data_IF_728554261104
#
_entry.id   IF_728554261104
#
_cell.length_a   1.000
_cell.length_b   1.000
_cell.length_c   1.000
_cell.angle_alpha   90.00
_cell.angle_beta   90.00
_cell.angle_gamma   90.00
#
_symmetry.space_group_name_H-M   'P 1'
#
loop_
_entity.id
_entity.type
_entity.pdbx_description
1 polymer ?
#
# COMPACT_ATOMS: atom_id res chain seq x y z
N UNK A 1 40.38 63.87 -17.84
CA UNK A 1 39.19 63.78 -17.17
C UNK A 1 39.29 62.43 -17.72
N UNK A 2 39.67 61.52 -16.43
CA UNK A 2 40.05 60.02 -16.76
C UNK A 2 38.43 59.15 -15.97
N UNK A 3 37.69 58.44 -16.98
CA UNK A 3 36.58 57.76 -16.47
C UNK A 3 36.62 56.50 -16.37
N UNK A 4 36.81 56.06 -15.22
CA UNK A 4 37.07 54.96 -14.47
C UNK A 4 35.36 54.46 -14.52
N UNK A 5 35.96 52.92 -15.69
CA UNK A 5 34.30 52.05 -15.37
C UNK A 5 34.76 50.66 -14.64
N UNK A 6 34.02 50.92 -13.60
CA UNK A 6 34.00 49.90 -12.54
C UNK A 6 32.76 48.66 -12.74
N UNK A 7 33.76 47.50 -13.42
CA UNK A 7 32.94 46.09 -13.54
C UNK A 7 32.95 45.44 -12.39
N UNK A 8 30.90 45.88 -12.53
CA UNK A 8 30.23 44.86 -11.43
C UNK A 8 30.34 43.04 -11.83
N UNK A 9 31.40 42.23 -11.15
CA UNK A 9 31.39 41.15 -11.36
C UNK A 9 29.78 40.37 -10.32
N UNK A 10 29.26 39.98 -11.22
CA UNK A 10 27.95 38.94 -10.58
C UNK A 10 28.35 37.91 -10.76
N UNK A 11 28.54 37.61 -9.30
CA UNK A 11 28.41 36.03 -8.94
C UNK A 11 27.07 35.27 -9.08
N UNK A 12 27.16 34.49 -9.57
CA UNK A 12 25.68 34.46 -9.84
C UNK A 12 26.04 32.23 -9.14
N UNK A 13 25.61 32.32 -7.95
CA UNK A 13 25.55 31.48 -7.10
C UNK A 13 24.27 30.20 -7.68
N UNK A 14 25.06 29.10 -8.39
CA UNK A 14 24.64 27.73 -8.82
C UNK A 14 23.96 26.97 -7.76
N UNK A 15 22.94 27.21 -6.79
CA UNK A 15 22.27 26.22 -6.13
C UNK A 15 22.11 24.72 -6.67
N UNK A 16 23.64 23.75 -7.40
CA UNK A 16 23.15 22.78 -7.35
C UNK A 16 22.37 22.15 -6.41
N UNK A 17 20.89 21.77 -6.80
CA UNK A 17 19.73 20.89 -5.98
C UNK A 17 20.54 19.13 -6.38
N UNK A 18 21.07 18.90 -5.42
CA UNK A 18 21.46 17.66 -5.41
C UNK A 18 20.33 16.91 -5.01
N UNK A 19 19.96 16.41 -6.06
CA UNK A 19 18.08 15.20 -6.23
C UNK A 19 18.32 13.81 -5.90
N UNK A 20 18.32 14.00 -3.87
CA UNK A 20 18.68 12.67 -3.65
C UNK A 20 17.92 11.75 -4.00
N UNK A 21 18.29 10.79 -5.54
CA UNK A 21 17.69 9.65 -5.78
C UNK A 21 17.75 9.04 -5.26
N UNK A 22 16.40 8.31 -4.39
CA UNK A 22 16.30 7.18 -3.34
C UNK A 22 16.39 6.22 -3.90
N UNK A 23 17.74 5.45 -3.33
CA UNK A 23 18.38 4.37 -3.98
C UNK A 23 16.91 3.08 -4.08
N UNK A 24 16.81 2.45 -4.67
CA UNK A 24 16.34 1.35 -4.69
C UNK A 24 16.97 0.27 -5.01
N UNK A 25 16.91 -0.77 -3.66
CA UNK A 25 17.73 -2.05 -3.48
C UNK A 25 16.32 -3.45 -3.99
N UNK A 26 17.08 -3.92 -4.38
CA UNK A 26 16.58 -5.89 -4.74
C UNK A 26 17.56 -6.34 -3.85
N UNK A 27 16.71 -7.28 -2.70
CA UNK A 27 16.61 -8.16 -1.77
C UNK A 27 16.14 -9.46 -2.00
N UNK A 28 16.75 -10.46 -1.90
CA UNK A 28 16.17 -11.20 -1.60
C UNK A 28 16.62 -12.13 0.06
N UNK A 29 15.18 -12.59 0.63
CA UNK A 29 15.14 -13.11 1.74
C UNK A 29 14.60 -14.23 1.98
N UNK A 30 15.46 -15.39 2.96
CA UNK A 30 14.52 -16.54 3.20
C UNK A 30 13.30 -16.60 3.88
N UNK A 31 12.35 -17.30 3.74
CA UNK A 31 10.97 -17.43 4.27
C UNK A 31 11.30 -18.65 5.24
N UNK A 32 10.16 -18.56 6.39
CA UNK A 32 10.14 -19.65 7.36
C UNK A 32 9.66 -21.06 6.70
N UNK A 33 9.19 -21.54 5.16
CA UNK A 33 9.63 -22.72 4.09
C UNK A 33 10.61 -22.90 3.57
N UNK A 34 11.94 -22.05 4.16
CA UNK A 34 12.93 -21.83 3.07
C UNK A 34 12.84 -21.60 1.57
N UNK A 35 11.78 -21.27 1.29
CA UNK A 35 11.54 -20.59 -0.20
C UNK A 35 11.96 -19.10 -0.13
N UNK A 36 12.23 -18.19 -1.10
CA UNK A 36 13.14 -16.93 -1.13
C UNK A 36 11.84 -16.38 -1.77
N UNK A 37 11.47 -14.79 -0.54
CA UNK A 37 10.64 -13.67 -1.75
C UNK A 37 11.81 -12.46 -2.01
N UNK A 38 11.28 -11.92 -3.19
CA UNK A 38 12.16 -10.93 -3.81
C UNK A 38 11.12 -9.48 -2.97
N UNK A 39 12.20 -8.66 -2.83
CA UNK A 39 12.04 -7.35 -1.79
C UNK A 39 12.66 -5.82 -2.74
N UNK A 40 11.88 -5.41 -3.16
CA UNK A 40 12.63 -4.02 -3.38
C UNK A 40 12.28 -2.91 -2.13
N UNK A 41 13.41 -2.49 -1.72
CA UNK A 41 13.77 -1.43 -0.75
C UNK A 41 13.78 -0.71 -0.84
N UNK A 42 13.38 0.51 -0.26
CA UNK A 42 13.12 1.90 -0.63
C UNK A 42 13.70 2.93 0.87
N UNK A 43 15.31 2.93 1.12
CA UNK A 43 15.70 3.78 2.20
C UNK A 43 15.25 5.07 2.70
N UNK A 44 15.48 5.66 3.47
CA UNK A 44 14.31 6.41 4.28
C UNK A 44 15.71 7.59 3.78
N UNK A 45 15.70 8.52 3.27
CA UNK A 45 16.59 9.79 2.89
C UNK A 45 16.69 10.86 4.12
N UNK A 46 16.04 10.26 5.62
CA UNK A 46 16.76 10.94 6.79
C UNK A 46 17.37 10.52 7.65
N UNK A 47 17.88 11.29 8.54
CA UNK A 47 18.82 10.63 9.64
C UNK A 47 18.03 9.45 10.08
N UNK A 48 17.26 9.08 10.86
CA UNK A 48 16.37 8.39 11.53
C UNK A 48 15.39 7.30 10.82
N UNK A 49 15.14 6.20 11.08
CA UNK A 49 14.05 5.83 10.66
C UNK A 49 12.66 5.71 11.55
N UNK A 50 11.44 6.31 10.80
CA UNK A 50 10.12 6.29 11.65
C UNK A 50 9.76 5.16 11.48
N UNK A 51 9.83 3.69 11.14
CA UNK A 51 9.46 2.58 10.92
C UNK A 51 9.36 2.22 10.05
N UNK A 52 8.64 1.06 9.46
CA UNK A 52 8.80 0.12 8.49
C UNK A 52 7.50 0.47 7.87
N UNK A 53 7.49 0.07 6.35
CA UNK A 53 5.94 0.73 5.56
C UNK A 53 6.59 -1.12 4.56
N UNK A 54 5.59 -2.15 5.09
CA UNK A 54 5.36 -2.71 4.03
C UNK A 54 4.38 -2.81 3.12
N UNK A 55 4.45 -2.97 1.64
CA UNK A 55 3.36 -2.77 0.25
C UNK A 55 3.17 -4.22 0.09
N UNK A 56 2.71 -4.62 -0.23
CA UNK A 56 1.99 -6.30 -0.65
C UNK A 56 0.87 -5.68 -2.23
N UNK A 57 1.63 -6.11 -2.78
CA UNK A 57 0.73 -5.94 -4.49
C UNK A 57 -1.00 -6.88 -4.38
N UNK A 58 -1.11 -6.40 -5.42
CA UNK A 58 -2.60 -7.01 -5.90
C UNK A 58 -1.97 -8.18 -6.73
N UNK A 59 -2.78 -9.14 -7.27
CA UNK A 59 -2.48 -10.27 -8.06
C UNK A 59 -2.10 -9.82 -9.54
N UNK A 60 -0.91 -10.91 -9.68
CA UNK A 60 0.34 -10.57 -10.98
C UNK A 60 0.81 -9.59 -10.44
N UNK A 61 1.01 -8.51 -9.52
CA UNK A 61 2.29 -7.78 -8.93
C UNK A 61 3.48 -7.98 -8.68
N UNK A 62 4.20 -7.24 -8.60
CA UNK A 62 5.54 -7.53 -8.28
C UNK A 62 6.20 -6.48 -7.33
N UNK A 63 7.12 -6.99 -7.37
CA UNK A 63 8.10 -6.07 -5.74
C UNK A 63 8.95 -4.91 -7.43
N UNK A 64 8.37 -4.99 -8.11
CA UNK A 64 9.03 -3.69 -8.90
C UNK A 64 8.03 -3.07 -9.32
N UNK A 65 6.76 -3.49 -8.91
CA UNK A 65 5.38 -2.06 -8.95
C UNK A 65 5.53 -1.24 -7.91
N UNK A 66 4.27 -0.54 -7.89
CA UNK A 66 4.16 0.84 -6.18
C UNK A 66 5.51 1.24 -6.08
N UNK A 67 6.10 1.60 -6.64
CA UNK A 67 7.23 2.72 -6.43
C UNK A 67 6.60 3.84 -6.00
N UNK A 68 5.60 4.70 -6.63
CA UNK A 68 4.99 5.76 -5.93
C UNK A 68 4.90 6.06 -4.46
N UNK A 69 3.99 4.39 -3.95
CA UNK A 69 3.89 4.43 -2.70
C UNK A 69 4.72 4.08 -2.07
N UNK A 70 6.01 3.22 -2.47
CA UNK A 70 7.04 2.97 -1.90
C UNK A 70 8.66 4.16 -1.29
N UNK A 71 8.38 5.54 -2.60
CA UNK A 71 8.62 6.19 -2.44
C UNK A 71 8.54 7.15 -1.94
N UNK A 72 6.71 7.95 -1.84
CA UNK A 72 5.91 8.25 -0.68
C UNK A 72 6.09 7.96 0.87
N UNK A 73 6.20 6.76 1.11
CA UNK A 73 6.83 6.51 2.00
C UNK A 73 7.99 6.65 2.46
N UNK A 74 9.00 6.53 1.54
CA UNK A 74 10.18 7.25 2.38
C UNK A 74 10.59 8.07 2.14
N UNK A 75 9.94 8.75 1.89
CA UNK A 75 9.95 10.46 1.94
C UNK A 75 9.32 10.73 3.43
N UNK A 76 8.38 10.61 3.53
CA UNK A 76 8.08 10.24 5.38
C UNK A 76 8.72 9.57 6.45
N UNK A 77 10.04 8.81 5.76
CA UNK A 77 11.15 8.45 6.90
C UNK A 77 10.55 7.25 7.13
N UNK A 78 9.73 6.45 6.74
CA UNK A 78 9.93 4.79 6.57
C UNK A 78 10.61 4.34 5.48
N UNK A 79 11.14 3.20 6.50
CA UNK A 79 12.11 2.47 5.49
C UNK A 79 11.11 1.31 4.75
N UNK A 80 10.53 1.74 3.36
CA UNK A 80 9.34 1.50 2.42
C UNK A 80 9.88 0.13 1.60
N UNK A 81 9.21 -1.17 1.53
CA UNK A 81 9.70 -2.55 0.90
C UNK A 81 8.04 -2.89 0.58
N UNK A 82 8.41 -3.52 -1.02
CA UNK A 82 7.52 -3.89 -1.71
C UNK A 82 7.77 -5.00 -1.90
N UNK A 83 6.70 -6.04 -1.44
CA UNK A 83 7.26 -7.24 -1.09
C UNK A 83 6.65 -8.27 -2.71
N UNK A 84 7.54 -9.36 -3.35
CA UNK A 84 7.10 -9.94 -4.51
C UNK A 84 6.81 -11.29 -3.90
N UNK A 85 5.27 -11.42 -4.46
CA UNK A 85 5.03 -12.47 -3.70
C UNK A 85 4.45 -13.68 -5.04
N UNK A 86 5.49 -14.79 -4.64
CA UNK A 86 5.69 -15.55 -5.81
C UNK A 86 4.31 -16.36 -5.85
N UNK A 87 3.62 -17.13 -4.56
CA UNK A 87 2.62 -18.05 -5.33
C UNK A 87 0.70 -16.94 -5.95
N UNK A 88 1.38 -15.74 -6.31
CA UNK A 88 0.19 -14.97 -6.29
C UNK A 88 0.67 -13.49 -7.39
N UNK A 89 1.88 -13.48 -7.98
CA UNK A 89 2.41 -13.31 -8.62
C UNK A 89 2.38 -13.07 -10.57
N UNK A 90 2.78 -12.94 -11.20
CA UNK A 90 2.68 -12.44 -12.52
C UNK A 90 2.66 -13.93 -13.09
N UNK A 91 3.87 -15.06 -12.56
CA UNK A 91 3.76 -16.38 -13.18
C UNK A 91 2.58 -17.19 -12.86
N UNK A 92 2.37 -16.85 -11.18
CA UNK A 92 0.86 -17.28 -11.06
C UNK A 92 -0.08 -17.68 -11.37
N UNK A 93 -0.26 -15.81 -11.70
CA UNK A 93 -1.75 -15.40 -12.60
C UNK A 93 -1.32 -16.35 -14.20
N UNK A 94 -0.10 -16.33 -14.62
CA UNK A 94 -0.26 -16.89 -16.18
C UNK A 94 -0.54 -18.55 -16.47
N UNK A 95 -0.27 -19.01 -15.03
CA UNK A 95 -0.58 -20.90 -15.21
C UNK A 95 -1.89 -20.86 -14.69
N UNK A 96 -2.89 -20.10 -13.96
CA UNK A 96 -4.42 -19.93 -13.76
C UNK A 96 -5.01 -19.68 -14.97
N UNK A 97 -4.33 -18.57 -15.81
CA UNK A 97 -4.88 -18.48 -17.17
C UNK A 97 -4.47 -19.24 -18.22
N UNK A 98 -3.51 -20.28 -18.07
CA UNK A 98 -3.41 -21.43 -19.49
C UNK A 98 -4.88 -22.53 -18.88
N UNK A 99 -5.40 -22.54 -18.07
CA UNK A 99 -6.19 -23.86 -18.07
C UNK A 99 -7.89 -23.10 -17.57
N UNK A 100 -8.11 -21.92 -17.39
CA UNK A 100 -9.13 -21.28 -16.90
C UNK A 100 -9.77 -19.86 -17.57
N UNK A 101 -9.81 -18.94 -18.43
CA UNK A 101 -9.97 -18.10 -18.96
C UNK A 101 -10.00 -16.83 -17.91
N UNK A 102 -9.33 -15.69 -18.26
CA UNK A 102 -8.87 -14.29 -17.29
C UNK A 102 -9.74 -14.01 -16.07
N UNK A 103 -10.89 -14.38 -16.21
CA UNK A 103 -12.14 -14.34 -14.96
C UNK A 103 -11.97 -15.27 -14.22
N UNK A 104 -12.29 -16.35 -14.66
CA UNK A 104 -12.13 -17.82 -13.63
C UNK A 104 -10.87 -17.85 -12.88
N UNK A 105 -9.35 -17.82 -13.92
CA UNK A 105 -7.83 -18.14 -13.49
C UNK A 105 -7.48 -16.48 -11.92
N UNK A 106 -8.22 -15.88 -12.50
CA UNK A 106 -8.19 -15.11 -11.26
C UNK A 106 -9.12 -15.21 -9.95
N UNK A 107 -10.34 -15.24 -10.42
CA UNK A 107 -11.15 -15.56 -9.18
C UNK A 107 -10.86 -16.88 -8.66
N UNK A 108 -9.89 -17.65 -9.17
CA UNK A 108 -9.87 -19.06 -8.47
C UNK A 108 -8.47 -18.62 -7.65
N UNK A 109 -7.49 -17.68 -7.90
CA UNK A 109 -6.20 -17.25 -7.85
C UNK A 109 -6.51 -16.50 -6.62
N UNK A 110 -7.91 -15.13 -6.57
CA UNK A 110 -8.03 -14.86 -5.30
C UNK A 110 -8.77 -14.86 -4.11
N UNK A 111 -9.05 -16.71 -4.37
CA UNK A 111 -10.02 -17.34 -3.26
C UNK A 111 -9.18 -18.62 -2.85
N UNK A 112 -7.28 -18.55 -3.44
CA UNK A 112 -6.92 -19.73 -2.84
C UNK A 112 -6.54 -19.52 -1.83
N UNK A 113 -6.95 -20.40 -0.48
CA UNK A 113 -5.93 -20.45 1.08
C UNK A 113 -4.23 -20.21 0.48
N UNK A 114 -3.96 -21.12 0.06
CA UNK A 114 -2.46 -21.19 0.15
C UNK A 114 -1.87 -20.57 -0.79
N UNK A 115 -2.43 -19.28 -1.41
CA UNK A 115 -1.89 -18.41 -2.37
C UNK A 115 -1.83 -17.08 -0.82
N UNK A 116 -2.68 -16.86 -0.06
CA UNK A 116 -2.47 -15.86 1.13
C UNK A 116 -1.64 -15.95 2.35
N UNK A 117 -1.53 -17.83 2.22
CA UNK A 117 -0.42 -18.37 3.44
C UNK A 117 0.60 -18.02 3.13
N UNK A 118 1.08 -18.21 1.39
CA UNK A 118 2.45 -17.48 1.21
C UNK A 118 2.48 -16.18 1.18
N UNK A 119 1.98 -15.47 0.93
CA UNK A 119 1.86 -13.48 1.02
C UNK A 119 1.90 -13.46 2.82
N UNK A 120 1.79 -14.35 3.65
CA UNK A 120 2.08 -14.06 5.17
C UNK A 120 3.56 -14.94 5.37
N UNK A 121 3.87 -15.46 4.90
CA UNK A 121 5.37 -15.90 4.88
C UNK A 121 5.90 -14.90 4.37
N UNK A 122 5.59 -14.02 3.27
CA UNK A 122 6.96 -13.35 2.48
C UNK A 122 6.87 -11.98 3.30
N UNK A 123 5.60 -11.74 3.94
CA UNK A 123 5.57 -10.30 4.77
C UNK A 123 5.67 -10.44 5.96
N UNK A 124 6.27 -11.81 6.83
CA UNK A 124 6.78 -11.85 8.37
C UNK A 124 8.16 -12.18 7.66
N UNK A 125 8.71 -12.35 6.49
CA UNK A 125 10.37 -12.43 6.13
C UNK A 125 10.41 -11.14 5.74
N UNK A 126 10.07 -10.34 5.06
CA UNK A 126 10.12 -8.74 5.01
C UNK A 126 9.95 -8.08 6.38
N UNK A 127 9.12 -8.18 7.37
CA UNK A 127 9.45 -7.73 8.24
C UNK A 127 10.20 -8.36 9.43
N UNK A 128 10.94 -9.14 9.05
CA UNK A 128 11.65 -9.61 9.88
C UNK A 128 13.12 -9.19 9.69
N UNK A 129 13.23 -8.99 7.99
CA UNK A 129 14.62 -8.57 7.33
C UNK A 129 14.69 -7.22 7.73
N UNK A 130 13.60 -6.26 7.89
CA UNK A 130 13.79 -4.91 8.10
C UNK A 130 14.06 -4.45 10.01
N UNK A 131 13.88 -5.55 10.70
CA UNK A 131 14.54 -4.56 11.99
C UNK A 131 15.65 -4.53 12.15
N UNK A 132 16.56 -5.06 11.24
CA UNK A 132 18.03 -4.76 10.90
C UNK A 132 18.54 -3.65 10.67
N UNK A 133 17.61 -3.18 9.81
CA UNK A 133 17.51 -1.89 9.30
C UNK A 133 16.80 -0.56 9.75
N UNK A 134 15.95 -1.04 10.23
CA UNK A 134 15.01 0.21 10.88
C UNK A 134 14.79 -0.39 12.54
N UNK A 135 15.33 0.54 13.64
CA UNK A 135 15.18 0.21 14.75
C UNK A 135 13.99 1.05 15.67
N UNK A 136 12.94 1.06 14.64
CA UNK A 136 11.98 1.74 15.13
C UNK A 136 10.53 0.59 15.16
N UNK A 137 9.64 0.57 16.84
CA UNK A 137 9.12 -0.40 16.64
C UNK A 137 7.96 -0.17 15.77
N UNK A 138 7.37 0.95 15.11
CA UNK A 138 6.25 1.20 14.33
C UNK A 138 6.25 0.31 13.13
N UNK A 139 5.23 0.05 12.75
CA UNK A 139 5.18 -0.91 11.28
C UNK A 139 3.95 -0.90 10.51
N UNK A 140 3.91 -0.40 8.98
CA UNK A 140 1.91 -0.17 8.43
C UNK A 140 2.55 -1.42 7.41
N UNK A 141 1.31 -1.99 7.38
CA UNK A 141 0.90 -3.08 6.10
C UNK A 141 0.02 -2.11 5.47
N UNK A 142 0.95 -1.63 4.34
CA UNK A 142 -0.19 -1.57 3.20
C UNK A 142 -1.03 -2.26 1.71
N UNK A 143 -1.63 -2.52 1.19
CA UNK A 143 -1.95 -3.69 0.31
C UNK A 143 -3.35 -3.02 -0.64
N UNK A 144 -2.55 -3.55 -2.03
CA UNK A 144 -3.79 -3.11 -3.22
C UNK A 144 -4.27 -4.45 -3.42
N UNK A 145 -5.88 -4.64 -3.49
CA UNK A 145 -6.40 -5.23 -4.04
C UNK A 145 -6.33 -6.45 -3.49
N UNK A 146 -5.79 -7.63 -4.07
CA UNK A 146 -5.54 -9.04 -3.37
C UNK A 146 -4.31 -9.23 -2.02
N UNK A 147 -3.65 -7.83 -2.28
CA UNK A 147 -2.86 -7.45 -0.83
C UNK A 147 -3.72 -6.50 0.24
N UNK A 148 -4.78 -5.96 -0.10
CA UNK A 148 -6.02 -5.46 0.68
C UNK A 148 -6.54 -6.63 1.23
N UNK A 149 -6.75 -7.40 0.93
CA UNK A 149 -7.33 -8.80 1.60
C UNK A 149 -6.76 -9.04 2.49
N UNK A 150 -5.06 -9.49 1.62
CA UNK A 150 -4.00 -9.57 3.02
C UNK A 150 -4.26 -9.22 3.96
N UNK A 151 -3.96 -7.76 3.61
CA UNK A 151 -4.16 -6.77 4.82
C UNK A 151 -5.26 -7.10 5.89
N UNK A 152 -6.24 -6.77 5.42
CA UNK A 152 -7.76 -7.16 5.87
C UNK A 152 -8.06 -8.64 7.04
N UNK A 153 -6.83 -9.34 6.58
CA UNK A 153 -6.86 -10.84 7.04
C UNK A 153 -6.04 -10.38 8.25
N UNK A 154 -4.78 -9.74 7.96
CA UNK A 154 -4.22 -9.62 9.03
C UNK A 154 -4.25 -8.56 10.07
N UNK A 155 -4.96 -7.66 9.75
CA UNK A 155 -5.52 -7.12 10.76
C UNK A 155 -6.43 -8.07 11.52
N UNK A 156 -7.06 -8.82 11.08
CA UNK A 156 -7.89 -9.44 11.98
C UNK A 156 -9.38 -9.79 11.37
N UNK A 157 -9.77 -9.41 10.33
CA UNK A 157 -10.55 -9.53 9.31
C UNK A 157 -11.02 -11.04 9.36
N UNK A 158 -12.56 -11.56 9.75
CA UNK A 158 -13.46 -13.03 9.66
C UNK A 158 -13.09 -12.81 8.54
N UNK A 159 -13.04 -14.56 7.25
CA UNK A 159 -13.12 -14.90 6.17
C UNK A 159 -13.61 -16.07 5.53
N UNK A 160 -13.98 -16.46 4.63
CA UNK A 160 -14.59 -17.39 3.98
C UNK A 160 -13.41 -18.80 3.60
N UNK A 161 -11.85 -18.14 4.00
CA UNK A 161 -10.79 -18.81 3.25
C UNK A 161 -10.12 -19.82 4.78
N UNK A 162 -11.00 -19.48 6.06
CA UNK A 162 -10.11 -20.43 6.88
C UNK A 162 -8.96 -19.40 7.51
N UNK A 163 -8.48 -18.77 7.05
CA UNK A 163 -7.43 -18.14 7.40
C UNK A 163 -7.41 -16.99 8.57
N UNK A 164 -6.28 -16.92 9.49
CA UNK A 164 -6.08 -15.71 10.83
C UNK A 164 -5.56 -15.05 10.67
N UNK A 165 -5.45 -13.98 10.61
CA UNK A 165 -4.39 -12.70 10.78
C UNK A 165 -3.48 -12.41 11.76
N UNK A 166 -2.19 -12.53 12.38
CA UNK A 166 -1.50 -12.34 14.03
C UNK A 166 -2.05 -10.90 14.25
N UNK A 167 -2.32 -9.75 13.49
CA UNK A 167 -2.30 -8.37 13.85
C UNK A 167 -1.06 -7.67 14.07
N UNK A 168 -0.12 -8.12 13.71
CA UNK A 168 1.42 -7.22 13.82
C UNK A 168 1.74 -6.39 13.86
N UNK A 169 0.91 -5.32 12.86
CA UNK A 169 1.30 -4.29 12.40
C UNK A 169 0.41 -3.16 13.55
N UNK A 170 1.04 -2.46 13.37
CA UNK A 170 0.24 -0.80 14.08
C UNK A 170 -0.94 0.03 13.13
N UNK A 171 -1.07 0.52 11.94
CA UNK A 171 -1.95 0.12 11.29
C UNK A 171 -1.90 -0.55 9.73
N UNK A 172 -3.11 -0.43 9.24
CA UNK A 172 -3.05 -0.99 8.05
C UNK A 172 -3.69 0.59 6.94
N UNK A 173 -3.09 -0.05 5.62
CA UNK A 173 -3.73 0.65 4.09
C UNK A 173 -4.26 -0.15 3.48
N UNK A 174 -5.47 0.15 2.72
CA UNK A 174 -5.66 -0.83 1.95
C UNK A 174 -6.55 -0.09 1.29
N UNK A 175 -5.62 0.01 -0.34
CA UNK A 175 -5.91 0.34 -1.53
C UNK A 175 -6.96 -0.46 -2.93
N UNK A 176 -7.99 -0.44 -2.77
CA UNK A 176 -8.90 -0.86 -3.80
C UNK A 176 -9.50 -2.12 -2.93
N UNK A 177 -9.93 -2.55 -1.53
CA UNK A 177 -10.11 -3.61 -0.99
C UNK A 177 -11.37 -4.33 -1.27
N UNK A 178 -11.63 -5.94 -1.66
CA UNK A 178 -12.85 -6.41 -1.67
C UNK A 178 -13.90 -6.00 -0.61
N UNK A 179 -14.95 -6.08 -1.37
CA UNK A 179 -15.62 -5.65 0.24
C UNK A 179 -16.80 -7.12 0.30
N UNK A 180 -17.79 -7.08 0.38
CA UNK A 180 -19.02 -8.65 0.65
C UNK A 180 -18.49 -9.75 -0.37
N UNK A 181 -18.28 -10.75 -0.26
CA UNK A 181 -18.03 -11.69 -1.69
C UNK A 181 -17.34 -13.13 -1.01
N UNK A 182 -16.99 -13.44 -2.30
CA UNK A 182 -16.13 -14.94 -2.13
C UNK A 182 -15.05 -15.27 -0.66
N UNK A 183 -14.44 -13.76 -0.03
CA UNK A 183 -13.01 -13.93 0.55
C UNK A 183 -14.21 -13.43 1.85
N UNK A 184 -15.09 -12.49 2.24
CA UNK A 184 -15.34 -11.71 3.05
C UNK A 184 -17.00 -11.71 3.56
N UNK A 185 -17.81 -11.77 4.58
CA UNK A 185 -18.90 -12.13 4.98
C UNK A 185 -19.38 -10.40 5.44
N UNK A 186 -20.38 -10.24 5.14
CA UNK A 186 -20.88 -8.57 5.91
C UNK A 186 -20.36 -8.62 7.08
N UNK A 187 -20.06 -9.62 8.20
CA UNK A 187 -19.63 -9.11 9.72
C UNK A 187 -18.08 -9.33 9.32
N UNK A 188 -17.31 -9.46 8.32
CA UNK A 188 -16.31 -10.29 8.58
C UNK A 188 -15.51 -8.82 9.47
N UNK A 189 -15.09 -7.60 9.00
CA UNK A 189 -14.69 -6.48 9.81
C UNK A 189 -15.23 -6.26 10.87
N UNK A 190 -15.43 -6.72 11.73
CA UNK A 190 -15.93 -6.63 13.19
C UNK A 190 -14.62 -6.32 14.53
N UNK A 191 -14.08 -6.98 14.11
CA UNK A 191 -13.10 -7.35 15.43
C UNK A 191 -11.85 -6.57 14.80
N UNK A 192 -11.95 -5.79 13.70
CA UNK A 192 -10.47 -5.04 13.32
C UNK A 192 -10.78 -3.82 14.23
N UNK A 193 -9.56 -3.79 15.09
CA UNK A 193 -9.65 -2.58 16.56
C UNK A 193 -8.28 -1.04 16.06
N UNK A 194 -7.81 -1.74 15.11
CA UNK A 194 -6.62 -1.23 15.03
C UNK A 194 -6.75 0.19 13.66
N UNK A 195 -6.13 1.22 13.71
CA UNK A 195 -6.03 2.20 12.67
C UNK A 195 -5.93 1.59 10.93
N UNK A 196 -6.93 2.37 10.48
CA UNK A 196 -7.22 1.40 8.75
C UNK A 196 -7.57 2.85 7.89
N UNK A 197 -6.65 3.24 7.16
CA UNK A 197 -7.29 3.98 5.96
C UNK A 197 -7.89 2.37 4.81
N UNK A 198 -8.60 2.68 4.32
CA UNK A 198 -9.49 2.25 2.99
C UNK A 198 -9.42 3.59 1.81
N UNK A 199 -8.92 3.49 0.52
CA UNK A 199 -9.02 3.94 -0.40
C UNK A 199 -9.73 3.39 -1.56
N UNK A 200 -10.22 4.02 -2.65
CA UNK A 200 -10.91 3.32 -3.22
C UNK A 200 -11.44 4.28 -4.31
N UNK A 201 -12.05 4.36 -5.53
CA UNK A 201 -12.29 5.22 -6.64
C UNK A 201 -13.82 5.04 -7.17
N UNK A 202 -13.87 5.93 -7.63
CA UNK A 202 -15.87 5.97 -8.37
C UNK A 202 -15.83 5.17 -9.46
N UNK A 203 -14.36 4.70 -10.06
CA UNK A 203 -14.57 3.21 -11.12
C UNK A 203 -13.60 2.65 -10.74
N UNK A 204 -13.71 1.92 -9.52
CA UNK A 204 -13.18 0.84 -9.27
C UNK A 204 -13.56 -0.26 -9.24
N UNK A 205 -14.51 -0.35 -10.24
CA UNK A 205 -15.23 -1.57 -10.22
C UNK A 205 -14.91 -2.73 -9.88
N UNK A 206 -15.67 -3.65 -9.65
CA UNK A 206 -14.80 -5.59 -9.34
C UNK A 206 -14.59 -5.91 -10.88
N UNK A 207 -13.82 -6.95 -10.76
CA UNK A 207 -13.47 -7.56 -12.05
C UNK A 207 -14.59 -8.37 -12.18
N UNK A 208 -15.83 -8.63 -11.60
CA UNK A 208 -16.42 -9.49 -12.12
C UNK A 208 -17.76 -8.26 -12.74
N UNK A 209 -17.53 -7.33 -12.77
CA UNK A 209 -18.91 -6.48 -13.08
C UNK A 209 -19.07 -5.47 -11.95
N UNK A 210 -19.21 -5.81 -10.85
CA UNK A 210 -19.84 -5.14 -9.55
C UNK A 210 -19.07 -3.89 -9.40
N UNK A 211 -19.90 -3.26 -8.99
CA UNK A 211 -19.79 -1.71 -8.42
C UNK A 211 -18.81 -1.44 -7.42
N UNK A 212 -18.28 -0.35 -7.69
CA UNK A 212 -17.33 0.56 -6.86
C UNK A 212 -17.94 -0.11 -5.64
N UNK A 213 -18.87 0.56 -5.11
CA UNK A 213 -19.57 0.76 -4.37
C UNK A 213 -19.43 -0.47 -3.06
N UNK A 214 -18.84 -1.93 -3.39
CA UNK A 214 -18.92 -3.18 -2.68
C UNK A 214 -17.76 -2.51 -1.74
N UNK A 215 -16.90 -1.87 -2.70
CA UNK A 215 -15.08 -1.12 -1.95
C UNK A 215 -15.19 -0.39 -0.45
N UNK A 216 -17.14 -0.38 -0.53
CA UNK A 216 -17.07 0.48 0.73
C UNK A 216 -17.33 -0.22 2.45
N UNK A 217 -17.77 -1.88 1.66
CA UNK A 217 -18.00 -2.38 2.90
C UNK A 217 -17.17 -2.86 3.95
N UNK A 218 -16.14 -2.85 3.70
CA UNK A 218 -14.64 -2.99 4.86
C UNK A 218 -15.26 -1.87 5.97
N UNK A 219 -15.24 -0.37 5.46
CA UNK A 219 -15.68 0.69 6.30
C UNK A 219 -16.84 0.71 6.54
N UNK A 220 -17.82 0.51 6.04
CA UNK A 220 -19.18 0.48 6.55
C UNK A 220 -19.39 -0.40 7.75
N UNK A 221 -18.74 -2.10 7.91
CA UNK A 221 -18.93 -2.84 8.90
C UNK A 221 -18.03 -2.78 9.97
N UNK A 222 -16.86 -2.18 9.57
CA UNK A 222 -15.88 -1.73 10.57
C UNK A 222 -16.48 -1.23 11.91
N UNK A 223 -15.95 -1.57 13.61
CA UNK A 223 -16.48 -0.69 14.60
C UNK A 223 -15.86 0.55 14.40
N UNK A 224 -16.28 1.72 15.15
CA UNK A 224 -15.76 2.82 15.16
C UNK A 224 -14.16 2.87 16.26
N UNK A 225 -13.18 4.16 15.71
CA UNK A 225 -12.05 3.72 16.59
C UNK A 225 -11.37 4.86 15.31
N UNK A 226 -10.44 5.02 14.56
CA UNK A 226 -9.55 5.42 13.61
C UNK A 226 -9.75 4.92 12.58
N UNK A 227 -10.81 5.14 11.87
CA UNK A 227 -10.92 4.00 10.62
C UNK A 227 -11.31 5.63 9.34
N UNK A 228 -10.65 5.50 8.57
CA UNK A 228 -10.79 6.45 7.30
C UNK A 228 -11.13 5.81 5.89
N UNK A 229 -12.17 6.45 5.45
CA UNK A 229 -12.10 5.90 4.14
C UNK A 229 -12.26 6.95 2.79
N UNK A 230 -11.08 6.85 2.34
CA UNK A 230 -11.00 7.91 1.08
C UNK A 230 -11.23 7.49 -0.34
N UNK A 231 -12.31 8.29 -1.30
CA UNK A 231 -12.96 7.90 -2.28
C UNK A 231 -12.27 8.84 -3.37
N UNK A 232 -11.23 8.56 -4.35
CA UNK A 232 -10.80 9.78 -5.52
C UNK A 232 -11.79 9.43 -6.61
N UNK A 233 -12.41 10.69 -7.18
CA UNK A 233 -12.87 11.12 -8.85
C UNK A 233 -12.28 10.59 -9.21
N UNK A 234 -12.92 9.84 -10.16
CA UNK A 234 -12.72 8.83 -11.13
C UNK A 234 -11.16 7.59 -11.26
N UNK A 235 -11.00 7.43 -10.28
CA UNK A 235 -9.54 6.77 -9.96
C UNK A 235 -10.25 5.12 -9.99
N UNK A 236 -9.51 4.36 -11.06
CA UNK A 236 -9.47 2.74 -11.36
C UNK A 236 -9.19 1.52 -10.61
N UNK A 237 -9.51 0.80 -10.80
CA UNK A 237 -8.90 -0.23 -9.71
C UNK A 237 -7.28 -0.29 -10.50
N UNK A 238 -6.72 -0.25 -11.32
CA UNK A 238 -5.44 -0.61 -11.93
C UNK A 238 -4.49 0.95 -11.35
N UNK A 239 -5.40 2.28 -11.59
CA UNK A 239 -4.60 3.46 -11.41
C UNK A 239 -3.70 3.36 -9.78
N UNK A 240 -4.13 2.51 -8.82
CA UNK A 240 -3.54 2.10 -7.37
C UNK A 240 -2.22 0.80 -7.66
N UNK A 241 -2.77 0.82 -8.63
CA UNK A 241 -1.17 -0.31 -9.01
C UNK A 241 -0.37 0.55 -9.91
N UNK A 242 -0.68 1.57 -10.03
CA UNK A 242 0.53 2.78 -10.85
C UNK A 242 0.27 2.15 -12.32
N UNK A 243 -0.48 2.27 -12.84
CA UNK A 243 -1.33 1.79 -14.37
C UNK A 243 -2.29 2.64 -15.16
N UNK A 244 -1.76 3.18 -16.31
CA UNK A 244 -2.75 3.76 -16.89
C UNK A 244 -2.05 5.11 -16.57
N UNK A 245 -3.31 6.29 -17.23
CA UNK A 245 -3.27 7.56 -16.32
C UNK A 245 -3.52 7.05 -14.96
N UNK A 246 -2.69 7.51 -14.00
CA UNK A 246 -3.09 7.00 -12.79
C UNK A 246 -2.20 8.33 -11.92
N UNK A 247 -1.20 9.41 -12.28
CA UNK A 247 -0.71 10.70 -11.62
C UNK A 247 -1.37 11.29 -10.37
N UNK A 248 -2.43 11.23 -10.82
CA UNK A 248 -3.43 11.98 -9.91
C UNK A 248 -3.97 11.41 -8.86
N UNK A 249 -4.53 10.03 -9.06
CA UNK A 249 -4.62 8.75 -8.19
C UNK A 249 -3.32 8.60 -7.30
N UNK A 250 -2.71 7.95 -7.69
CA UNK A 250 -0.97 8.54 -6.85
C UNK A 250 -0.86 9.41 -6.50
N UNK A 251 -0.89 10.92 -6.38
CA UNK A 251 -0.64 12.06 -5.61
C UNK A 251 -1.57 12.19 -4.53
N UNK A 252 -2.79 11.59 -4.85
CA UNK A 252 -3.65 11.94 -3.86
C UNK A 252 -3.75 10.78 -2.98
N UNK A 253 -3.25 9.90 -3.37
CA UNK A 253 -2.99 8.46 -2.40
C UNK A 253 -2.05 8.66 -1.62
N UNK A 254 -0.97 9.10 -2.04
CA UNK A 254 0.48 9.38 -1.43
C UNK A 254 -0.71 10.76 -0.21
N UNK A 255 -0.87 11.28 -0.28
CA UNK A 255 -1.43 12.68 0.37
C UNK A 255 -2.26 12.60 1.38
N UNK A 256 -2.78 11.19 1.10
CA UNK A 256 -4.19 10.43 2.11
C UNK A 256 -3.37 9.87 2.82
N UNK A 257 -2.39 9.14 2.35
CA UNK A 257 -1.77 7.98 3.52
C UNK A 257 -0.65 8.83 4.59
N UNK A 258 -0.03 10.29 3.95
CA UNK A 258 0.64 10.98 4.23
C UNK A 258 -0.33 11.73 5.64
N UNK A 259 -1.84 11.91 5.52
CA UNK A 259 -2.06 12.71 6.38
C UNK A 259 -2.84 11.87 7.24
N UNK A 260 -3.28 10.89 7.19
CA UNK A 260 -3.54 9.38 7.67
C UNK A 260 -2.75 9.31 9.31
N UNK A 261 -1.50 9.32 8.49
CA UNK A 261 -0.37 9.45 9.27
C UNK A 261 0.37 9.61 10.35
N UNK A 262 -0.09 11.40 10.03
CA UNK A 262 0.23 12.92 10.45
C UNK A 262 -1.28 12.67 11.88
N UNK A 263 -2.63 12.52 11.37
CA UNK A 263 -3.69 12.40 12.60
C UNK A 263 -3.26 11.24 13.32
N UNK A 264 -3.14 10.08 13.69
CA UNK A 264 -2.26 9.31 14.55
C UNK A 264 -1.43 9.68 15.57
N UNK A 265 -0.80 11.01 15.36
CA UNK A 265 -0.08 11.66 16.07
C UNK A 265 -0.80 12.93 17.01
N UNK A 266 -2.19 12.92 16.52
CA UNK A 266 -3.40 14.02 17.14
C UNK A 266 -3.92 13.20 17.62
N UNK A 267 -4.74 13.98 18.84
CA UNK A 267 -5.83 13.46 19.60
C UNK A 267 -7.18 13.72 18.76
N UNK A 268 -7.51 12.54 18.24
CA UNK A 268 -8.84 12.52 17.94
C UNK A 268 -8.97 11.80 15.96
N UNK A 269 -7.98 11.43 15.42
CA UNK A 269 -7.55 11.07 14.42
C UNK A 269 -8.47 12.08 13.08
N UNK A 270 -8.32 12.94 13.45
CA UNK A 270 -9.23 13.71 12.28
C UNK A 270 -8.71 13.78 11.12
N UNK A 271 -9.40 14.22 9.50
CA UNK A 271 -8.61 13.98 8.86
C UNK A 271 -8.68 16.06 8.66
N UNK A 272 -7.04 16.35 8.06
CA UNK A 272 -7.03 17.50 7.65
C UNK A 272 -8.12 18.12 6.57
N UNK A 273 -8.36 19.49 6.61
CA UNK A 273 -8.78 19.95 5.38
C UNK A 273 -9.22 19.39 4.19
N UNK A 274 -10.65 19.70 3.23
CA UNK A 274 -11.19 19.08 2.55
C UNK A 274 -10.14 19.23 1.06
N UNK A 275 -10.00 18.03 0.55
CA UNK A 275 -8.88 17.98 -0.82
C UNK A 275 -9.73 18.05 -2.25
N UNK A 276 -9.22 18.41 -3.04
CA UNK A 276 -10.36 18.42 -4.59
C UNK A 276 -9.81 17.09 -4.62
N UNK A 277 -11.22 16.58 -5.07
CA UNK A 277 -10.60 15.12 -5.87
C UNK A 277 -10.65 13.85 -5.07
N UNK A 278 -10.85 14.04 -3.91
CA UNK A 278 -10.97 13.00 -2.83
C UNK A 278 -12.04 13.24 -2.14
N UNK A 279 -13.17 12.45 -1.36
CA UNK A 279 -13.83 12.35 -0.82
C UNK A 279 -13.19 11.78 0.38
N UNK A 280 -13.15 12.03 2.26
CA UNK A 280 -12.70 11.47 3.27
C UNK A 280 -14.23 11.31 3.81
N UNK A 281 -13.95 9.82 4.61
CA UNK A 281 -15.41 9.87 5.69
C UNK A 281 -14.61 9.22 6.77
N UNK A 282 -14.37 9.60 8.36
CA UNK A 282 -13.53 8.66 9.31
C UNK A 282 -15.22 8.28 10.22
N UNK A 283 -14.56 7.39 11.18
CA UNK A 283 -15.16 7.31 12.21
C UNK A 283 -14.47 6.58 13.47
#
# INVERSE_FOLDING_TARGET
MFQLYRLSCAIVFVLAFAGFAFGQELVTVTRQDQQTVSLSVYETGKVSCRGVAIISPGAGGSEKGYSYLAEGMSAQGYLAIVVGHKESGREAVRQQLRGNGLREGLSQLITDPAAYEGRFMDIAAAKKWSRERCNSPASILLGHSMGAATAMIEAGAKNNLGLTGLNTFDLYVTLSPQGVGPIFSVNAWQAISKPVLIITGTRDNELGGGSWKTRLDPFNNMPPGCKWLGVIDSATHMNFAGHGISRRTELLTVQTIQAFLLSQQQTGCRPPMRERGIEIQTK
#
